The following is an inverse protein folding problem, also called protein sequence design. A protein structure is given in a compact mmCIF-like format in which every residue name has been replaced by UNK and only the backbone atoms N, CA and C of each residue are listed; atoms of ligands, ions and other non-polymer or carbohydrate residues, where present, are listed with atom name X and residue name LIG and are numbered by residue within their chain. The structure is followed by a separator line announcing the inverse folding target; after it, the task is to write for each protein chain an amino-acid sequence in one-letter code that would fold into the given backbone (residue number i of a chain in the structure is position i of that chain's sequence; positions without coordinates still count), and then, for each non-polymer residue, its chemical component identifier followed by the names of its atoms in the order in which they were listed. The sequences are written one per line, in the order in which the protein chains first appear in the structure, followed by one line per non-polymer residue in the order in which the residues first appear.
data_IF_339066404264
#
_entry.id   IF_339066404264
#
_cell.length_a   1.000
_cell.length_b   1.000
_cell.length_c   1.000
_cell.angle_alpha   90.00
_cell.angle_beta   90.00
_cell.angle_gamma   90.00
#
_symmetry.space_group_name_H-M   'P 1'
#
loop_
_entity.id
_entity.type
_entity.pdbx_description
1 polymer ?
#
# COMPACT_ATOMS: atom_id res chain seq x y z
N UNK A 1 11.96 2.29 -7.33
CA UNK A 1 11.13 2.90 -6.84
C UNK A 1 11.21 3.53 -5.32
N UNK A 2 10.02 4.31 -5.70
CA UNK A 2 9.99 5.67 -4.97
C UNK A 2 8.47 5.04 -3.98
N UNK A 3 8.44 5.25 -2.73
CA UNK A 3 7.62 5.15 -1.50
C UNK A 3 6.55 6.38 -1.28
N UNK A 4 5.30 7.10 -1.20
CA UNK A 4 4.81 8.12 -0.92
C UNK A 4 3.83 7.78 0.23
N UNK A 5 4.22 8.42 1.59
CA UNK A 5 3.33 8.21 2.41
C UNK A 5 3.25 9.79 3.36
N UNK A 6 2.29 10.24 3.21
CA UNK A 6 2.10 11.45 4.09
C UNK A 6 1.93 11.35 5.49
N UNK A 7 2.06 11.79 6.88
CA UNK A 7 2.09 12.10 8.17
C UNK A 7 0.66 11.53 8.30
N UNK A 8 -0.59 12.32 7.80
CA UNK A 8 -1.80 11.78 7.72
C UNK A 8 -2.35 10.44 7.07
N UNK A 9 -1.66 10.00 5.59
CA UNK A 9 -1.77 8.64 5.56
C UNK A 9 -1.15 8.11 6.13
N UNK A 10 -0.24 8.11 7.30
CA UNK A 10 0.43 7.13 8.38
C UNK A 10 -0.99 6.46 9.31
N UNK A 11 -1.35 8.12 9.69
CA UNK A 11 -1.96 7.80 11.05
C UNK A 11 -3.53 6.63 10.64
N UNK A 12 -3.84 7.25 9.22
CA UNK A 12 -4.77 6.85 8.51
C UNK A 12 -4.45 4.86 8.39
N UNK A 13 -3.25 4.47 8.20
CA UNK A 13 -2.84 3.36 8.37
C UNK A 13 -3.24 2.89 9.49
N UNK A 14 -2.23 3.79 10.57
CA UNK A 14 -2.38 2.70 11.89
C UNK A 14 -3.72 2.42 12.24
N UNK A 15 -4.77 3.53 12.14
CA UNK A 15 -5.76 3.72 12.68
C UNK A 15 -6.56 2.44 12.26
N UNK A 16 -6.62 2.22 10.69
CA UNK A 16 -7.17 1.17 10.23
C UNK A 16 -6.40 0.02 9.26
N UNK A 17 -5.59 -0.11 9.41
CA UNK A 17 -4.34 -1.13 8.98
C UNK A 17 -4.29 -2.55 9.13
N UNK A 18 -4.85 -2.90 10.88
CA UNK A 18 -5.30 -3.91 11.26
C UNK A 18 -6.65 -4.40 11.09
N UNK A 19 -7.49 -3.64 10.02
CA UNK A 19 -8.64 -4.18 9.71
C UNK A 19 -8.42 -5.03 7.75
N UNK A 20 -9.54 -4.76 6.96
CA UNK A 20 -9.26 -4.70 5.73
C UNK A 20 -8.17 -4.21 5.16
N UNK A 21 -7.86 -4.62 3.98
CA UNK A 21 -6.61 -3.54 3.04
C UNK A 21 -7.05 -4.17 1.74
N UNK A 22 -7.27 -3.58 0.46
CA UNK A 22 -6.59 -3.66 -0.61
C UNK A 22 -5.71 -3.58 -1.22
N UNK A 23 -5.39 -3.94 -1.99
CA UNK A 23 -4.06 -3.39 -3.08
C UNK A 23 -3.93 -4.05 -4.63
N UNK A 24 -3.71 -2.81 -4.93
CA UNK A 24 -4.42 -2.61 -6.59
C UNK A 24 -3.27 -2.34 -6.76
N UNK A 25 -2.46 -2.74 -8.08
CA UNK A 25 -1.26 -2.20 -9.09
C UNK A 25 -2.06 -2.29 -10.33
N UNK A 26 -2.00 -1.05 -10.66
CA UNK A 26 -1.84 -0.68 -12.28
C UNK A 26 -0.56 -0.82 -13.22
N UNK A 27 -0.66 -1.56 -14.26
CA UNK A 27 -0.15 -1.58 -15.02
C UNK A 27 -0.02 -0.83 -16.73
N UNK A 28 0.87 -0.53 -17.10
CA UNK A 28 0.99 0.04 -18.45
C UNK A 28 0.00 1.68 -18.63
N UNK A 29 0.29 2.21 -17.26
CA UNK A 29 -0.78 3.86 -17.46
C UNK A 29 0.34 4.94 -17.74
N UNK A 30 1.14 4.56 -17.83
CA UNK A 30 2.54 5.60 -18.38
C UNK A 30 3.56 4.82 -19.46
N UNK A 31 3.86 5.72 -20.55
CA UNK A 31 5.31 5.38 -21.34
C UNK A 31 6.42 4.99 -20.95
N UNK A 32 6.44 4.59 -19.17
CA UNK A 32 8.05 4.40 -18.85
C UNK A 32 7.37 2.95 -18.14
N UNK A 33 6.73 2.81 -18.24
CA UNK A 33 6.34 1.38 -17.82
C UNK A 33 6.63 0.81 -16.05
N UNK A 34 6.73 2.37 -15.41
CA UNK A 34 6.16 2.40 -14.24
C UNK A 34 4.63 1.64 -13.54
N UNK A 35 5.21 0.32 -12.66
CA UNK A 35 3.88 0.70 -12.08
C UNK A 35 3.58 0.71 -10.48
N UNK A 36 1.85 1.95 -10.12
CA UNK A 36 1.67 2.24 -9.54
C UNK A 36 1.00 1.12 -8.49
N UNK A 37 1.72 0.32 -6.83
CA UNK A 37 0.69 -0.26 -6.57
C UNK A 37 0.27 0.36 -5.19
N UNK A 38 -0.80 0.78 -4.88
CA UNK A 38 -1.67 1.26 -4.02
C UNK A 38 -2.27 0.49 -2.74
N UNK A 39 -2.31 0.60 -1.30
CA UNK A 39 -2.47 0.14 -0.05
C UNK A 39 -3.62 1.55 -0.04
N UNK A 40 -5.19 0.78 0.06
CA UNK A 40 -6.40 0.98 0.63
C UNK A 40 -6.72 0.42 1.60
N UNK A 41 -6.60 1.72 2.75
CA UNK A 41 -7.06 0.99 3.53
C UNK A 41 -9.27 0.84 4.01
N UNK A 42 -9.79 0.36 4.32
CA UNK A 42 -11.14 0.28 4.57
C UNK A 42 -11.50 0.87 6.19
N UNK A 43 -12.20 1.95 5.71
CA UNK A 43 -12.87 2.61 7.41
C UNK A 43 -13.28 2.12 7.95
N UNK A 44 -14.15 3.13 8.93
CA UNK A 44 -15.69 2.13 9.75
C UNK A 44 -17.09 2.38 9.15
N UNK A 45 -16.83 3.08 8.34
CA UNK A 45 -17.81 3.30 6.91
C UNK A 45 -17.70 2.25 5.79
N UNK A 46 -17.20 1.37 5.29
CA UNK A 46 -16.70 0.65 4.82
C UNK A 46 -16.28 1.56 3.71
N UNK A 47 -15.43 2.80 3.57
CA UNK A 47 -14.98 3.67 2.62
C UNK A 47 -13.77 3.61 2.23
N UNK A 48 -13.27 3.15 1.36
CA UNK A 48 -11.64 3.27 0.72
C UNK A 48 -11.20 5.00 0.86
N UNK A 49 -10.13 4.58 1.66
CA UNK A 49 -8.77 5.64 1.77
C UNK A 49 -7.63 4.88 0.94
N UNK A 50 -6.95 5.73 0.11
CA UNK A 50 -5.33 5.44 -0.34
C UNK A 50 -4.78 5.82 0.43
N UNK A 51 -4.13 4.71 1.51
CA UNK A 51 -3.18 4.95 2.54
C UNK A 51 -1.09 5.15 2.67
N UNK A 52 -1.07 4.29 1.37
CA UNK A 52 0.39 4.30 0.49
C UNK A 52 0.15 4.23 -0.52
N UNK A 53 1.29 4.38 -1.50
CA UNK A 53 1.58 4.51 -2.64
C UNK A 53 3.23 4.29 -2.97
N UNK A 54 3.75 3.25 -4.09
CA UNK A 54 4.45 2.50 -4.32
C UNK A 54 4.64 3.10 -5.98
N UNK A 55 5.58 3.51 -6.28
CA UNK A 55 5.82 3.58 -7.47
C UNK A 55 7.19 2.46 -8.24
N UNK A 56 7.31 2.00 -9.03
CA UNK A 56 8.02 0.78 -9.32
C UNK A 56 7.91 0.16 -10.63
N UNK A 57 9.18 0.04 -11.10
CA UNK A 57 9.54 -0.56 -12.28
C UNK A 57 9.05 -2.17 -12.27
N UNK A 58 9.27 -2.52 -11.12
CA UNK A 58 9.06 -3.94 -10.51
C UNK A 58 8.51 -4.29 -9.50
N UNK A 59 7.54 -4.76 -9.76
CA UNK A 59 6.45 -5.70 -8.99
C UNK A 59 7.13 -7.29 -8.99
N UNK A 60 8.07 -6.91 -7.96
CA UNK A 60 8.28 -8.37 -7.26
C UNK A 60 8.33 -8.78 -5.40
N UNK A 61 8.75 -9.86 -5.29
CA UNK A 61 8.38 -10.25 -3.92
C UNK A 61 9.43 -9.51 -2.96
N UNK A 62 10.72 -8.78 -3.43
CA UNK A 62 11.89 -8.37 -3.02
C UNK A 62 10.92 -6.35 -2.79
N UNK A 63 10.82 -5.87 -3.60
CA UNK A 63 9.55 -4.59 -3.62
C UNK A 63 8.74 -4.56 -2.75
N UNK A 64 7.97 -5.39 -2.87
CA UNK A 64 7.09 -5.67 -2.27
C UNK A 64 6.77 -6.08 -0.92
N UNK A 65 7.74 -6.88 -0.46
CA UNK A 65 8.73 -6.78 1.08
C UNK A 65 8.29 -5.34 1.83
N UNK A 66 9.50 -4.62 0.73
CA UNK A 66 9.79 -3.25 1.13
C UNK A 66 8.90 -2.48 1.56
N UNK A 67 7.94 -2.38 0.50
CA UNK A 67 7.17 -2.01 0.39
C UNK A 67 6.02 -2.05 1.99
N UNK A 68 5.64 -3.16 1.96
CA UNK A 68 5.07 -3.54 3.33
C UNK A 68 5.60 -3.16 4.13
N UNK A 69 6.88 -3.68 5.19
CA UNK A 69 7.99 -4.10 5.74
C UNK A 69 8.61 -2.71 6.55
N UNK A 70 8.97 -1.27 5.60
CA UNK A 70 10.25 -0.41 5.95
C UNK A 70 10.10 0.23 6.97
N UNK A 71 11.02 0.50 8.14
CA UNK A 71 10.95 0.48 9.33
C UNK A 71 11.60 1.63 9.99
N UNK A 72 11.44 2.38 11.02
CA UNK A 72 12.18 2.35 12.45
C UNK A 72 11.18 2.47 13.30
N UNK A 73 10.69 1.34 13.87
CA UNK A 73 9.48 1.43 15.13
C UNK A 73 8.15 1.04 15.43
N UNK A 74 8.47 0.19 14.26
CA UNK A 74 7.02 -0.65 14.09
C UNK A 74 6.30 -1.67 12.52
N UNK A 75 5.52 -2.20 12.66
CA UNK A 75 5.09 -2.91 11.64
C UNK A 75 4.19 -2.02 10.70
N UNK A 76 4.01 -1.46 9.89
CA UNK A 76 2.85 -1.14 9.42
C UNK A 76 1.61 -1.73 8.72
N UNK A 77 2.06 -2.67 8.64
CA UNK A 77 0.51 -3.85 8.44
C UNK A 77 0.28 -4.94 9.05
N UNK A 78 -0.18 -4.90 10.27
CA UNK A 78 -0.16 -5.79 10.96
C UNK A 78 -1.62 -7.07 10.38
N UNK A 79 -2.38 -6.72 9.54
CA UNK A 79 -3.41 -7.28 8.75
C UNK A 79 -3.13 -8.72 8.49
N UNK A 80 -3.97 -9.76 8.53
CA UNK A 80 -4.14 -11.17 8.10
C UNK A 80 -4.68 -11.19 7.33
N UNK A 81 -5.47 -10.34 6.60
CA UNK A 81 -6.20 -10.59 5.38
C UNK A 81 -6.02 -9.40 4.23
N UNK A 82 -5.63 -9.36 3.53
CA UNK A 82 -4.91 -8.65 2.03
C UNK A 82 -5.83 -9.38 1.00
N UNK A 83 -7.07 -8.39 0.62
CA UNK A 83 -7.76 -9.39 -0.48
C UNK A 83 -6.56 -8.75 -1.54
N UNK A 84 -5.98 -9.69 -2.31
CA UNK A 84 -4.97 -9.46 -3.70
C UNK A 84 -6.52 -9.93 -4.96
N UNK A 85 -7.31 -8.66 -5.18
CA UNK A 85 -7.38 -9.46 -6.77
C UNK A 85 -6.98 -9.11 -7.80
N UNK A 86 -6.30 -9.78 -9.02
CA UNK A 86 -5.84 -9.68 -10.13
C UNK A 86 -6.49 -8.93 -10.99
#
# INVERSE_FOLDING_TARGET
MLIILTETQKEVLKKFGSGKLCIDSTHGTNQYNFNLTTIVVIDEFGEGYPAAFCISTKIDERHMTFFFFKNKGGYWLPCTKCVYER
#
